data_IF_272240565085
#
_entry.id   IF_272240565085
#
_cell.length_a   1.000
_cell.length_b   1.000
_cell.length_c   1.000
_cell.angle_alpha   90.00
_cell.angle_beta   90.00
_cell.angle_gamma   90.00
#
_symmetry.space_group_name_H-M   'P 1'
#
loop_
_entity.id
_entity.type
_entity.pdbx_description
1 polymer ?
#
# COMPACT_ATOMS: atom_id res chain seq x y z
N UNK A 1 -7.56 19.14 -1.32
CA UNK A 1 -7.93 19.65 -0.09
C UNK A 1 -7.38 21.33 0.30
N UNK A 2 -5.97 21.66 -0.57
CA UNK A 2 -5.67 23.08 -0.16
C UNK A 2 -6.87 23.95 -0.50
N UNK A 3 -7.55 23.65 -1.73
CA UNK A 3 -8.82 24.09 -2.32
C UNK A 3 -9.96 24.29 -1.25
N UNK A 4 -10.38 23.49 -0.33
CA UNK A 4 -11.02 23.13 0.42
C UNK A 4 -10.54 24.13 2.22
N UNK A 5 -9.38 24.05 2.47
CA UNK A 5 -8.38 24.89 3.80
C UNK A 5 -8.78 26.46 3.45
N UNK A 6 -8.45 27.01 1.95
CA UNK A 6 -9.21 28.53 1.42
C UNK A 6 -10.40 29.15 1.75
N UNK A 7 -11.23 27.97 1.25
CA UNK A 7 -13.05 28.27 0.87
C UNK A 7 -13.70 28.05 2.55
N UNK A 8 -13.22 27.04 3.51
CA UNK A 8 -13.69 26.64 5.12
C UNK A 8 -13.32 28.30 5.64
N UNK A 9 -11.96 28.98 5.38
CA UNK A 9 -11.82 30.02 6.16
C UNK A 9 -12.58 31.18 5.95
N UNK A 10 -13.21 31.44 4.83
CA UNK A 10 -14.12 32.19 4.53
C UNK A 10 -15.11 31.84 4.67
N UNK A 11 -15.58 33.07 6.21
CA UNK A 11 -17.15 33.48 6.85
C UNK A 11 -18.03 33.55 6.53
N UNK A 12 -17.65 34.42 5.17
CA UNK A 12 -18.94 34.41 4.39
C UNK A 12 -19.59 33.89 3.60
N UNK A 13 -19.01 32.08 3.19
CA UNK A 13 -19.24 31.00 2.45
C UNK A 13 -20.49 30.55 2.90
N UNK A 14 -21.39 30.25 2.28
CA UNK A 14 -22.29 28.96 2.57
C UNK A 14 -21.68 27.73 3.04
N UNK A 15 -22.13 27.30 3.97
CA UNK A 15 -22.04 25.80 4.46
C UNK A 15 -22.18 24.64 3.58
N UNK A 16 -23.06 24.58 2.63
CA UNK A 16 -23.78 23.63 2.38
C UNK A 16 -22.63 23.35 0.82
N UNK A 17 -21.97 25.00 0.08
CA UNK A 17 -21.09 24.76 -0.44
C UNK A 17 -19.71 24.39 0.41
N UNK A 18 -19.65 25.01 1.25
CA UNK A 18 -18.42 24.14 2.49
C UNK A 18 -18.16 22.84 2.10
N UNK A 19 -19.20 21.81 2.43
CA UNK A 19 -19.47 20.46 2.28
C UNK A 19 -19.54 19.80 0.66
N UNK A 20 -19.42 20.67 -0.02
CA UNK A 20 -19.22 20.01 -1.63
C UNK A 20 -17.65 20.10 -1.87
N UNK A 21 -17.24 21.12 -1.46
CA UNK A 21 -15.84 21.56 -1.37
C UNK A 21 -15.08 20.20 -0.74
N UNK A 22 -15.29 20.24 0.57
CA UNK A 22 -14.91 19.24 1.12
C UNK A 22 -14.92 17.62 0.50
N UNK A 23 -15.73 17.58 0.18
CA UNK A 23 -16.44 16.04 -0.54
C UNK A 23 -15.30 16.12 -1.62
N UNK A 24 -15.13 17.03 -2.39
CA UNK A 24 -14.57 17.32 -3.75
C UNK A 24 -13.23 16.54 -3.37
N UNK A 25 -12.66 17.71 -2.16
CA UNK A 25 -11.10 17.42 -1.79
C UNK A 25 -11.12 16.05 -1.33
N UNK A 26 -11.46 15.71 -0.41
CA UNK A 26 -12.19 13.88 -0.40
C UNK A 26 -12.00 13.28 -1.41
N UNK A 27 -12.68 13.19 -2.07
CA UNK A 27 -12.59 12.19 -3.54
C UNK A 27 -11.50 12.47 -4.42
N UNK A 28 -10.86 13.98 -4.58
CA UNK A 28 -9.79 13.58 -5.18
C UNK A 28 -8.53 13.38 -4.46
N UNK A 29 -8.72 13.50 -3.34
CA UNK A 29 -7.27 12.34 -2.26
C UNK A 29 -7.50 11.11 -2.62
N UNK A 30 -8.44 10.56 -2.36
CA UNK A 30 -8.84 8.83 -3.40
C UNK A 30 -8.80 8.70 -4.13
N UNK A 31 -8.82 9.61 -5.44
CA UNK A 31 -8.16 9.00 -6.76
C UNK A 31 -7.01 9.20 -6.93
N UNK A 32 -6.21 10.31 -6.33
CA UNK A 32 -4.65 10.32 -6.58
C UNK A 32 -3.75 9.36 -6.06
N UNK A 33 -4.30 8.98 -4.41
CA UNK A 33 -4.04 7.88 -3.83
C UNK A 33 -4.13 6.45 -5.01
N UNK A 34 -5.01 6.31 -5.50
CA UNK A 34 -4.94 5.07 -6.48
C UNK A 34 -4.47 5.27 -7.64
N UNK A 35 -4.25 6.29 -8.16
CA UNK A 35 -3.08 6.77 -9.24
C UNK A 35 -1.85 6.89 -8.82
N UNK A 36 -1.41 7.15 -7.66
CA UNK A 36 -0.17 6.91 -7.45
C UNK A 36 -0.08 5.52 -7.24
N UNK A 37 -0.82 4.60 -6.48
CA UNK A 37 -0.12 3.41 -6.07
C UNK A 37 -0.64 2.60 -7.36
N UNK A 38 -1.32 3.01 -8.30
CA UNK A 38 -0.98 2.46 -9.97
C UNK A 38 0.21 2.63 -10.41
N UNK A 39 1.04 3.48 -10.06
CA UNK A 39 1.73 4.21 -11.17
C UNK A 39 3.14 3.23 -10.27
N UNK A 40 2.88 3.29 -8.82
CA UNK A 40 3.93 2.65 -7.84
C UNK A 40 4.53 1.27 -8.35
N UNK A 41 2.91 0.57 -8.67
CA UNK A 41 2.92 -0.90 -8.95
C UNK A 41 3.62 -1.02 -9.98
N UNK A 42 3.12 -0.26 -11.42
CA UNK A 42 3.75 -0.13 -12.72
C UNK A 42 5.68 0.01 -12.44
N UNK A 43 5.86 0.54 -11.71
CA UNK A 43 7.60 1.11 -11.36
C UNK A 43 8.19 -0.26 -11.06
N UNK A 44 7.56 -0.97 -9.77
CA UNK A 44 7.83 -1.80 -9.03
C UNK A 44 7.96 -3.50 -10.25
N UNK A 45 6.69 -3.70 -11.60
CA UNK A 45 6.60 -4.67 -12.19
C UNK A 45 8.04 -3.88 -13.38
N UNK A 46 8.20 -2.78 -13.47
CA UNK A 46 9.06 -2.12 -14.58
C UNK A 46 10.74 -2.93 -13.87
N UNK A 47 10.55 -3.07 -12.36
CA UNK A 47 12.20 -2.93 -11.70
C UNK A 47 12.44 -4.28 -11.69
N UNK A 48 11.24 -5.25 -11.80
CA UNK A 48 11.10 -6.87 -11.91
C UNK A 48 11.15 -7.33 -13.56
N UNK A 49 10.60 -6.39 -14.20
CA UNK A 49 10.60 -7.55 -15.55
C UNK A 49 11.51 -6.69 -16.35
N UNK A 50 11.76 -5.32 -17.01
CA UNK A 50 12.87 -4.78 -17.42
C UNK A 50 14.19 -4.95 -16.95
N UNK A 51 14.44 -4.23 -15.64
CA UNK A 51 15.63 -4.38 -15.09
C UNK A 51 16.10 -6.19 -14.38
N UNK A 52 15.15 -6.89 -14.48
CA UNK A 52 15.66 -8.32 -14.22
C UNK A 52 15.89 -8.46 -12.43
N UNK A 53 15.80 -7.08 -12.01
CA UNK A 53 15.78 -7.51 -10.43
C UNK A 53 15.34 -8.53 -9.68
N UNK A 54 16.41 -9.52 -9.45
CA UNK A 54 15.62 -10.56 -8.01
C UNK A 54 15.35 -10.37 -7.02
N UNK A 55 13.55 -9.84 -7.11
CA UNK A 55 12.87 -9.53 -6.19
C UNK A 55 12.03 -10.63 -5.24
N UNK A 56 11.78 -10.80 -3.82
CA UNK A 56 11.03 -11.68 -3.45
C UNK A 56 9.70 -11.12 -3.27
N UNK A 57 8.66 -11.67 -3.75
CA UNK A 57 7.11 -11.06 -3.50
C UNK A 57 6.70 -11.60 -2.27
N UNK A 58 6.34 -10.59 -1.57
CA UNK A 58 5.48 -11.29 -0.42
C UNK A 58 4.04 -10.55 -0.31
N UNK A 59 2.68 -11.75 -0.23
CA UNK A 59 2.17 -11.35 -0.52
C UNK A 59 0.80 -11.22 1.16
N UNK A 60 0.45 -9.76 1.13
CA UNK A 60 -0.03 -9.01 2.53
C UNK A 60 -1.68 -9.16 2.10
N UNK A 61 -1.89 -9.67 1.04
CA UNK A 61 -3.55 -9.26 0.97
C UNK A 61 -4.44 -9.75 1.73
N UNK A 62 -4.10 -11.20 2.58
CA UNK A 62 -4.88 -11.60 2.95
C UNK A 62 -5.29 -10.96 4.74
N UNK A 63 -4.41 -9.94 4.61
CA UNK A 63 -4.03 -9.28 6.15
C UNK A 63 -5.56 -8.35 6.32
N UNK A 64 -6.02 -7.91 4.81
CA UNK A 64 -7.32 -6.89 4.70
C UNK A 64 -8.70 -7.21 4.14
N UNK A 65 -8.45 -8.66 4.89
CA UNK A 65 -10.34 -9.45 4.43
C UNK A 65 -10.65 -9.90 5.64
N UNK A 66 -9.84 -9.53 6.78
CA UNK A 66 -10.87 -9.93 8.25
C UNK A 66 -10.60 -7.87 8.78
N UNK A 67 -11.98 -8.30 9.84
CA UNK A 67 -11.71 -6.67 10.23
C UNK A 67 -11.24 -7.02 12.29
N UNK A 68 -11.08 -8.19 12.76
CA UNK A 68 -11.19 -8.42 14.04
C UNK A 68 -9.08 -8.51 14.22
N UNK A 69 -8.97 -7.10 14.51
CA UNK A 69 -7.63 -6.96 14.74
C UNK A 69 -6.36 -8.06 15.39
N UNK A 70 -7.06 -9.08 16.27
CA UNK A 70 -6.58 -10.18 17.23
C UNK A 70 -5.88 -11.40 15.38
N UNK A 71 -6.89 -11.42 14.54
CA UNK A 71 -6.60 -12.32 13.47
C UNK A 71 -6.20 -11.56 12.59
N UNK A 72 -6.01 -10.41 12.09
CA UNK A 72 -5.61 -9.82 11.46
C UNK A 72 -3.60 -9.40 11.69
N UNK A 73 -3.87 -9.64 12.99
CA UNK A 73 -2.23 -9.71 13.58
C UNK A 73 -1.84 -11.16 13.06
N UNK A 74 -2.28 -12.29 13.55
CA UNK A 74 -2.02 -13.32 13.04
C UNK A 74 -1.63 -13.89 11.45
N UNK A 75 -2.78 -13.63 11.25
CA UNK A 75 -2.77 -13.55 9.31
C UNK A 75 -1.11 -12.92 9.25
N UNK A 76 -0.97 -11.16 9.46
CA UNK A 76 -0.05 -11.04 8.87
C UNK A 76 1.43 -11.47 9.72
N UNK A 77 1.75 -12.52 10.85
CA UNK A 77 2.67 -12.93 11.38
C UNK A 77 2.62 -14.05 10.00
N UNK A 78 2.02 -14.79 9.96
CA UNK A 78 2.27 -16.05 9.28
C UNK A 78 2.18 -15.75 7.63
N UNK A 79 1.66 -14.41 7.01
CA UNK A 79 1.69 -14.53 5.79
C UNK A 79 2.95 -13.50 5.11
N UNK A 80 2.97 -12.15 5.85
CA UNK A 80 4.34 -11.32 6.08
C UNK A 80 5.38 -11.75 6.53
N UNK A 81 5.58 -11.64 8.24
CA UNK A 81 6.37 -11.60 9.00
C UNK A 81 7.36 -12.41 8.50
N UNK A 82 6.51 -13.84 8.81
CA UNK A 82 7.35 -15.39 9.12
C UNK A 82 8.22 -15.42 7.65
N UNK A 83 7.38 -15.01 6.66
CA UNK A 83 8.60 -15.10 5.38
C UNK A 83 9.84 -14.11 5.21
N UNK A 84 9.05 -12.92 5.60
CA UNK A 84 10.56 -11.99 5.52
C UNK A 84 11.48 -12.77 6.53
N UNK A 85 11.14 -13.00 7.01
CA UNK A 85 12.32 -13.41 8.42
C UNK A 85 12.84 -14.87 7.95
N UNK A 86 12.31 -15.72 6.95
CA UNK A 86 13.15 -16.84 6.45
C UNK A 86 13.86 -16.46 5.11
N UNK A 87 13.67 -15.56 4.39
CA UNK A 87 14.37 -14.45 3.73
C UNK A 87 15.94 -14.59 4.16
N UNK A 88 15.54 -13.45 4.75
CA UNK A 88 16.35 -12.72 5.82
C UNK A 88 17.12 -13.97 6.29
N UNK A 89 17.37 -14.77 6.96
CA UNK A 89 18.00 -15.92 7.62
C UNK A 89 18.64 -16.42 6.40
N UNK A 90 18.03 -16.52 5.44
CA UNK A 90 18.83 -17.68 4.54
C UNK A 90 19.40 -16.35 3.65
N UNK A 91 19.36 -15.30 3.45
CA UNK A 91 21.04 -14.34 2.97
C UNK A 91 21.57 -13.74 3.73
N UNK A 92 21.20 -14.34 5.29
CA UNK A 92 22.61 -13.82 6.21
C UNK A 92 23.28 -15.10 6.11
N UNK A 93 22.86 -15.96 5.78
CA UNK A 93 23.68 -17.59 5.51
C UNK A 93 24.79 -17.91 4.43
N UNK A 94 24.41 -17.08 3.52
CA UNK A 94 25.20 -16.78 1.89
C UNK A 94 24.65 -18.63 1.59
N UNK A 95 23.61 -18.66 1.60
CA UNK A 95 23.06 -19.67 0.87
C UNK A 95 22.26 -19.31 -0.84
N UNK A 96 23.31 -18.46 -1.31
CA UNK A 96 22.62 -18.16 -2.48
C UNK A 96 22.76 -19.32 -3.74
N UNK A 97 21.05 -19.84 -3.52
CA UNK A 97 20.79 -20.57 -4.70
C UNK A 97 19.30 -19.64 -4.68
N UNK A 98 19.37 -19.10 -6.12
CA UNK A 98 18.04 -18.60 -6.73
C UNK A 98 16.86 -19.55 -6.82
N UNK A 99 16.11 -19.18 -5.51
CA UNK A 99 14.99 -20.51 -5.44
C UNK A 99 13.59 -19.56 -5.39
N UNK A 100 12.78 -19.65 -6.38
CA UNK A 100 11.53 -18.96 -6.13
C UNK A 100 10.67 -19.46 -5.09
N UNK A 101 10.26 -18.72 -3.83
CA UNK A 101 9.89 -19.19 -2.85
C UNK A 101 8.09 -18.88 -3.37
N UNK A 102 7.16 -20.03 -3.85
CA UNK A 102 5.52 -19.90 -3.87
C UNK A 102 5.47 -19.37 -2.43
N UNK A 103 5.03 -18.49 -1.79
CA UNK A 103 4.19 -18.63 -0.69
C UNK A 103 2.77 -18.59 -1.05
N UNK A 104 2.26 -19.62 -0.88
CA UNK A 104 0.96 -20.46 -1.31
C UNK A 104 -0.18 -19.58 -0.06
#
# INVERSE_FOLDING_TARGET
MAKYFREEKNIDRDDELKKMILQASISSIKRNTRILICNQLDKIQRLKNEKMWPMHHIIATDDFKEERKEVVDEVWRNTVLQPCLDIMKRFLKNDDHNISIKCT
#
